data_IF_545583856062
#
_entry.id   IF_545583856062
#
_cell.length_a   1.000
_cell.length_b   1.000
_cell.length_c   1.000
_cell.angle_alpha   90.00
_cell.angle_beta   90.00
_cell.angle_gamma   90.00
#
_symmetry.space_group_name_H-M   'P 1'
#
loop_
_entity.id
_entity.type
_entity.pdbx_description
1 polymer ?
#
# COMPACT_ATOMS: atom_id res chain seq x y z
N UNK A 1 23.29 23.52 -32.56
CA UNK A 1 22.29 23.02 -33.32
C UNK A 1 21.20 22.56 -32.95
N UNK A 2 19.97 22.61 -33.49
CA UNK A 2 18.26 22.88 -33.46
C UNK A 2 18.56 21.14 -32.44
N UNK A 3 18.84 20.06 -33.04
CA UNK A 3 18.76 18.96 -32.73
C UNK A 3 19.60 18.37 -31.46
N UNK A 4 20.13 19.50 -30.82
CA UNK A 4 20.79 18.89 -29.48
C UNK A 4 20.31 20.21 -28.35
N UNK A 5 19.95 21.58 -28.99
CA UNK A 5 19.50 22.34 -28.08
C UNK A 5 18.15 22.57 -27.77
N UNK A 6 17.58 21.78 -27.03
CA UNK A 6 15.79 21.93 -26.87
C UNK A 6 14.67 23.36 -26.67
N UNK A 7 15.47 24.10 -26.53
CA UNK A 7 15.18 25.73 -26.75
C UNK A 7 15.07 26.47 -27.92
N UNK A 8 15.69 25.16 -28.66
CA UNK A 8 15.97 26.20 -30.16
C UNK A 8 15.27 24.86 -31.07
N UNK A 9 14.60 23.82 -30.12
CA UNK A 9 13.11 23.00 -31.28
C UNK A 9 12.06 23.48 -31.08
N UNK A 10 10.95 23.22 -32.02
CA UNK A 10 11.72 22.38 -33.60
C UNK A 10 12.62 23.79 -34.36
N UNK A 11 13.50 23.84 -34.93
CA UNK A 11 14.03 24.24 -35.86
C UNK A 11 12.71 24.95 -36.68
N UNK A 12 13.11 26.43 -36.43
CA UNK A 12 12.22 27.62 -37.31
C UNK A 12 12.53 28.71 -38.38
N UNK A 13 12.07 28.65 -39.67
CA UNK A 13 12.68 29.82 -40.30
C UNK A 13 11.15 30.79 -40.16
N UNK A 14 11.32 32.14 -40.12
CA UNK A 14 10.44 33.46 -39.77
C UNK A 14 9.63 33.00 -38.57
N UNK A 15 9.78 32.24 -37.43
CA UNK A 15 8.97 31.73 -36.59
C UNK A 15 7.81 30.65 -36.70
N UNK A 16 8.11 29.73 -37.89
CA UNK A 16 7.71 28.99 -38.40
C UNK A 16 7.95 27.39 -38.50
N UNK A 17 7.32 26.76 -37.65
CA UNK A 17 8.46 25.39 -38.10
C UNK A 17 8.63 24.33 -39.45
N UNK A 18 10.06 24.19 -39.56
CA UNK A 18 10.03 23.72 -41.06
C UNK A 18 9.35 22.39 -41.32
N UNK A 19 8.54 22.64 -42.19
CA UNK A 19 7.93 21.02 -42.54
C UNK A 19 8.84 20.00 -42.82
N UNK A 20 8.91 18.64 -41.92
CA UNK A 20 10.31 17.91 -42.17
C UNK A 20 9.62 16.81 -43.20
N UNK A 21 8.46 16.40 -43.32
CA UNK A 21 7.85 15.61 -44.44
C UNK A 21 7.98 16.30 -46.09
N UNK A 22 7.69 17.40 -45.86
CA UNK A 22 7.48 18.01 -47.50
C UNK A 22 9.56 18.33 -47.85
N UNK A 23 10.12 18.51 -47.11
CA UNK A 23 11.62 18.58 -47.22
C UNK A 23 12.26 17.34 -47.32
N UNK A 24 11.49 16.06 -47.48
CA UNK A 24 12.31 15.00 -47.53
C UNK A 24 13.67 14.63 -48.59
N UNK A 25 13.48 15.99 -49.60
CA UNK A 25 13.88 15.33 -51.08
C UNK A 25 15.44 15.55 -50.70
N UNK A 26 15.26 17.03 -49.25
CA UNK A 26 16.89 17.30 -49.07
C UNK A 26 17.17 16.62 -47.86
N UNK A 27 16.25 16.05 -47.08
CA UNK A 27 17.16 15.26 -45.69
C UNK A 27 17.48 13.95 -45.57
N UNK A 28 18.38 13.70 -45.07
CA UNK A 28 18.46 11.90 -45.07
C UNK A 28 17.84 11.55 -43.80
N UNK A 29 17.43 10.38 -44.17
CA UNK A 29 16.88 9.55 -43.41
C UNK A 29 16.96 9.34 -42.05
N UNK A 30 18.48 9.16 -42.01
CA UNK A 30 19.16 9.92 -40.81
C UNK A 30 19.02 10.66 -39.67
N UNK A 31 18.87 11.54 -40.50
CA UNK A 31 18.65 13.14 -40.12
C UNK A 31 16.95 13.59 -39.39
N UNK A 32 16.28 12.63 -40.28
CA UNK A 32 14.58 12.70 -40.47
C UNK A 32 14.48 11.78 -38.95
N UNK A 33 15.26 10.62 -38.79
CA UNK A 33 14.92 9.63 -37.65
C UNK A 33 15.57 10.32 -36.64
N UNK A 34 16.91 11.50 -36.19
CA UNK A 34 17.24 11.93 -35.49
C UNK A 34 16.32 12.94 -34.62
N UNK A 35 15.56 13.93 -35.64
CA UNK A 35 14.46 14.74 -35.56
C UNK A 35 13.35 13.98 -34.93
N UNK A 36 12.63 13.06 -35.22
CA UNK A 36 11.72 12.59 -34.70
C UNK A 36 11.93 12.20 -33.30
N UNK A 37 13.45 11.71 -33.31
CA UNK A 37 13.81 10.73 -31.59
C UNK A 37 13.66 12.09 -30.84
N UNK A 38 14.29 13.03 -31.19
CA UNK A 38 14.08 14.96 -30.81
C UNK A 38 13.15 14.94 -30.05
N UNK A 39 12.08 14.96 -31.35
CA UNK A 39 10.64 15.70 -31.17
C UNK A 39 10.16 14.83 -30.07
N UNK A 40 10.06 13.35 -30.17
CA UNK A 40 9.82 12.66 -28.88
C UNK A 40 10.19 12.76 -27.33
N UNK A 41 11.38 13.43 -27.28
CA UNK A 41 12.34 13.52 -26.21
C UNK A 41 11.93 14.89 -25.73
N UNK A 42 11.83 15.93 -26.60
CA UNK A 42 11.95 17.75 -25.87
C UNK A 42 10.10 17.32 -25.72
N UNK A 43 9.18 16.55 -26.65
CA UNK A 43 8.13 16.85 -25.47
C UNK A 43 7.79 15.88 -24.82
N UNK A 44 8.35 14.75 -24.03
CA UNK A 44 7.95 14.48 -22.92
C UNK A 44 8.42 14.90 -22.08
N UNK A 45 6.98 15.55 -21.07
CA UNK A 45 7.53 16.24 -19.35
C UNK A 45 8.07 15.60 -18.61
N UNK A 46 8.23 14.06 -18.21
CA UNK A 46 8.88 13.67 -17.35
C UNK A 46 9.74 12.86 -17.83
N UNK A 47 10.60 13.40 -18.61
CA UNK A 47 11.86 12.26 -18.99
C UNK A 47 12.91 11.45 -18.10
N UNK A 48 12.70 10.15 -18.62
CA UNK A 48 13.84 9.36 -18.29
C UNK A 48 15.24 8.97 -19.03
N UNK A 49 16.01 9.29 -18.66
CA UNK A 49 17.35 8.63 -18.92
C UNK A 49 17.75 7.57 -18.63
N UNK A 50 18.75 7.42 -19.14
CA UNK A 50 19.73 5.68 -18.75
C UNK A 50 20.51 6.35 -17.28
N UNK A 51 20.20 6.05 -16.39
CA UNK A 51 21.27 6.27 -14.84
C UNK A 51 22.94 6.03 -15.32
N UNK A 52 23.02 4.79 -16.14
CA UNK A 52 25.09 4.72 -16.48
C UNK A 52 25.38 6.28 -16.61
N UNK A 53 26.19 6.42 -16.79
CA UNK A 53 27.16 7.71 -17.07
C UNK A 53 27.57 7.68 -17.97
N UNK A 54 28.34 6.49 -18.81
CA UNK A 54 28.21 6.84 -20.37
C UNK A 54 26.96 6.16 -21.31
N UNK A 55 26.00 6.49 -21.34
CA UNK A 55 25.25 6.17 -21.53
C UNK A 55 24.23 7.20 -21.63
N UNK A 56 23.10 7.64 -20.64
CA UNK A 56 22.50 8.95 -20.91
C UNK A 56 21.57 9.33 -21.73
N UNK A 57 21.05 7.55 -22.52
CA UNK A 57 19.58 7.87 -23.54
C UNK A 57 18.92 7.50 -22.94
N UNK A 58 18.27 8.86 -23.78
CA UNK A 58 16.92 8.88 -23.48
C UNK A 58 15.97 7.99 -23.77
N UNK A 59 15.25 7.27 -22.68
CA UNK A 59 13.59 6.19 -22.45
C UNK A 59 12.33 6.47 -22.91
N UNK A 60 12.16 6.27 -23.63
CA UNK A 60 10.75 6.54 -24.00
C UNK A 60 9.92 5.57 -23.12
N UNK A 61 8.53 6.04 -22.92
CA UNK A 61 7.53 5.74 -21.66
C UNK A 61 7.06 4.38 -22.35
N UNK A 62 6.97 3.60 -23.66
CA UNK A 62 6.74 2.73 -24.42
C UNK A 62 7.51 1.43 -23.81
N UNK A 63 9.05 1.64 -22.94
CA UNK A 63 9.94 1.24 -22.30
C UNK A 63 10.15 1.50 -20.64
N UNK A 64 8.82 2.19 -20.27
CA UNK A 64 9.14 2.55 -19.07
C UNK A 64 7.67 1.45 -18.44
N UNK A 65 8.00 0.39 -16.98
CA UNK A 65 6.94 -0.35 -16.39
C UNK A 65 7.20 -0.13 -15.02
N UNK A 66 5.88 -0.43 -14.31
CA UNK A 66 6.07 -0.11 -13.02
C UNK A 66 7.17 0.58 -12.24
N UNK A 67 7.17 2.04 -12.93
CA UNK A 67 7.94 3.07 -12.56
C UNK A 67 9.98 2.21 -13.11
N UNK A 68 9.79 1.50 -13.70
CA UNK A 68 11.30 1.18 -14.27
C UNK A 68 11.19 1.41 -15.49
N UNK A 69 12.23 2.03 -16.21
CA UNK A 69 12.75 2.16 -17.17
C UNK A 69 13.94 1.30 -17.75
N UNK A 70 13.78 0.67 -18.93
CA UNK A 70 14.16 -0.13 -19.45
C UNK A 70 15.52 0.33 -21.11
N UNK A 71 16.68 0.38 -20.51
CA UNK A 71 17.30 1.25 -21.31
C UNK A 71 17.62 0.56 -22.70
N UNK A 72 17.48 1.00 -24.15
CA UNK A 72 17.27 0.13 -25.25
C UNK A 72 18.90 0.00 -25.78
N UNK A 73 19.59 0.75 -25.13
CA UNK A 73 21.18 0.85 -25.70
C UNK A 73 21.85 0.08 -25.16
N UNK A 74 21.59 -0.12 -23.41
CA UNK A 74 22.85 -0.79 -23.01
C UNK A 74 21.75 -1.72 -21.80
N UNK A 75 20.39 -1.98 -21.83
CA UNK A 75 19.57 -2.70 -21.47
C UNK A 75 19.64 -2.29 -19.71
N UNK A 76 20.59 -1.52 -18.97
CA UNK A 76 20.56 -0.78 -17.61
C UNK A 76 18.85 -0.72 -17.48
N UNK A 77 18.45 -0.85 -16.22
CA UNK A 77 16.93 -0.13 -15.57
C UNK A 77 17.25 0.56 -14.99
N UNK A 78 16.44 2.01 -14.89
CA UNK A 78 16.14 3.27 -14.41
C UNK A 78 15.01 3.16 -13.61
N UNK A 79 14.78 3.79 -12.46
CA UNK A 79 13.75 4.09 -11.55
C UNK A 79 13.55 5.46 -11.96
N UNK A 80 12.47 5.65 -12.60
CA UNK A 80 11.63 6.60 -13.39
C UNK A 80 11.44 7.86 -12.40
N UNK A 81 11.29 7.43 -10.99
CA UNK A 81 10.96 8.19 -9.71
C UNK A 81 12.63 9.44 -9.60
N UNK A 82 13.70 8.24 -9.26
CA UNK A 82 14.45 9.05 -8.35
C UNK A 82 15.62 9.29 -9.59
N UNK A 83 15.87 8.61 -11.29
CA UNK A 83 16.46 8.62 -12.23
C UNK A 83 17.77 7.85 -12.10
N UNK A 84 17.69 6.76 -10.76
CA UNK A 84 18.85 6.76 -10.38
C UNK A 84 18.24 4.75 -10.73
N UNK A 85 19.60 4.03 -10.54
CA UNK A 85 19.73 2.65 -10.52
C UNK A 85 18.09 2.24 -10.05
N UNK A 86 17.91 1.07 -10.85
CA UNK A 86 16.46 0.33 -10.20
C UNK A 86 16.74 -0.12 -8.89
N UNK A 87 16.07 -0.22 -7.40
CA UNK A 87 15.80 -0.75 -6.37
C UNK A 87 14.94 -1.66 -6.54
N UNK A 88 16.11 -3.14 -6.41
CA UNK A 88 15.19 -4.70 -6.66
C UNK A 88 14.44 -4.71 -5.26
N UNK A 89 12.96 -5.00 -5.13
CA UNK A 89 12.26 -5.12 -3.95
C UNK A 89 12.59 -4.31 -3.10
N UNK A 90 12.35 -2.90 -3.27
CA UNK A 90 12.47 -1.95 -2.23
C UNK A 90 11.76 -0.84 -2.76
N UNK A 91 10.85 0.25 -1.93
CA UNK A 91 10.19 1.27 -2.85
C UNK A 91 11.38 2.42 -2.98
N UNK A 92 11.23 3.43 -3.72
CA UNK A 92 11.48 4.50 -3.95
C UNK A 92 11.94 5.03 -2.61
N UNK A 93 13.22 5.77 -2.45
CA UNK A 93 13.53 6.39 -1.11
C UNK A 93 13.12 8.27 -1.80
N UNK A 94 12.44 7.89 -2.65
CA UNK A 94 11.97 9.33 -3.18
C UNK A 94 10.75 9.92 -3.21
N UNK A 95 9.88 8.20 -3.43
CA UNK A 95 8.40 8.26 -3.76
C UNK A 95 7.88 8.90 -2.46
N UNK A 96 7.61 10.02 -2.43
CA UNK A 96 7.18 11.30 -1.44
C UNK A 96 5.38 10.50 -0.90
N UNK A 97 4.49 9.92 -1.89
CA UNK A 97 3.36 9.32 -1.84
C UNK A 97 3.48 8.12 -1.20
N UNK A 98 4.79 7.57 -1.13
CA UNK A 98 5.06 6.55 -0.35
C UNK A 98 5.24 6.57 1.24
N UNK A 99 6.77 7.40 0.55
CA UNK A 99 7.02 7.66 2.17
C UNK A 99 6.08 8.70 3.48
N UNK A 100 4.83 9.24 2.50
CA UNK A 100 3.90 9.57 3.05
C UNK A 100 3.09 8.08 4.24
N UNK A 101 2.86 7.33 3.17
CA UNK A 101 1.83 6.33 3.72
C UNK A 101 2.90 5.57 5.19
N UNK A 102 4.17 5.54 4.61
CA UNK A 102 5.04 4.61 5.72
C UNK A 102 4.69 5.56 6.94
N UNK A 103 5.61 6.67 6.84
CA UNK A 103 5.58 7.81 8.49
C UNK A 103 4.38 7.66 9.03
N UNK A 104 3.13 8.07 8.23
CA UNK A 104 1.69 7.89 8.48
C UNK A 104 1.59 5.96 9.53
N UNK A 105 2.46 4.95 9.09
CA UNK A 105 2.24 3.66 9.78
C UNK A 105 2.97 3.82 10.81
N UNK A 106 4.09 4.38 10.87
CA UNK A 106 4.85 4.48 11.98
C UNK A 106 4.38 5.19 12.99
N UNK A 107 3.37 6.30 12.95
CA UNK A 107 3.06 7.29 13.64
C UNK A 107 1.60 6.24 14.28
N UNK A 108 1.05 5.60 13.53
CA UNK A 108 -0.41 4.63 13.82
C UNK A 108 0.23 3.51 14.19
N UNK A 109 1.82 3.31 14.35
CA UNK A 109 2.52 1.48 14.72
C UNK A 109 1.54 0.64 13.72
N UNK A 110 1.12 1.21 12.68
CA UNK A 110 0.37 -0.01 11.60
C UNK A 110 1.59 -1.20 10.94
N UNK A 111 1.63 -1.91 10.74
CA UNK A 111 2.86 -2.97 10.49
C UNK A 111 2.54 -3.01 9.00
N UNK A 112 3.76 -3.75 8.52
CA UNK A 112 4.03 -3.75 6.66
C UNK A 112 3.97 -5.11 6.65
N UNK A 113 3.97 -5.75 5.90
CA UNK A 113 3.78 -7.18 5.66
C UNK A 113 5.04 -7.18 4.89
N UNK A 114 6.05 -8.04 5.23
CA UNK A 114 7.51 -8.22 4.80
C UNK A 114 7.15 -8.65 3.21
N UNK A 115 6.52 -9.58 2.94
CA UNK A 115 5.84 -10.34 1.52
C UNK A 115 5.26 -9.53 0.48
N UNK A 116 4.62 -8.58 0.98
CA UNK A 116 3.71 -8.01 -0.22
C UNK A 116 3.64 -6.46 -0.29
N UNK A 117 4.23 -6.11 1.11
CA UNK A 117 4.59 -4.50 0.94
C UNK A 117 3.55 -3.70 1.46
N UNK A 118 2.59 -4.05 1.29
CA UNK A 118 0.91 -3.58 2.25
C UNK A 118 1.23 -2.95 3.86
N UNK A 119 0.85 -2.15 4.47
CA UNK A 119 0.43 -1.71 5.66
C UNK A 119 -0.77 -1.97 5.78
N UNK A 120 -0.53 -2.62 6.95
CA UNK A 120 -1.78 -3.14 8.00
C UNK A 120 -2.12 -2.38 9.34
N UNK A 121 -3.11 -2.55 9.78
CA UNK A 121 -3.66 -2.14 11.05
C UNK A 121 -4.08 -2.86 11.85
N UNK A 122 -4.10 -2.88 13.41
CA UNK A 122 -4.74 -3.74 13.95
C UNK A 122 -5.23 -3.37 15.15
N UNK A 123 -6.71 -2.86 14.57
CA UNK A 123 -7.33 -2.96 15.49
C UNK A 123 -8.08 -3.70 17.11
N UNK A 124 -8.09 -4.62 17.39
CA UNK A 124 -7.91 -5.89 18.09
C UNK A 124 -7.87 -6.81 17.84
N UNK A 125 -7.29 -7.85 18.93
CA UNK A 125 -6.82 -9.14 18.77
C UNK A 125 -5.76 -9.34 19.11
N UNK A 126 -5.24 -10.67 18.82
CA UNK A 126 -3.83 -10.97 19.17
C UNK A 126 -2.28 -10.19 18.09
N UNK A 127 -1.42 -10.41 18.29
CA UNK A 127 0.01 -10.04 17.40
C UNK A 127 -0.02 -10.48 16.35
N UNK A 128 -0.69 -12.16 16.41
CA UNK A 128 -0.62 -13.15 14.77
C UNK A 128 -1.26 -12.29 14.34
N UNK A 129 -0.82 -12.16 13.00
CA UNK A 129 -1.32 -10.79 11.50
C UNK A 129 -1.46 -12.24 10.60
N UNK A 130 -2.69 -12.19 9.76
CA UNK A 130 -2.46 -12.94 8.15
C UNK A 130 -2.95 -11.38 7.14
N UNK A 131 -1.94 -11.71 6.62
CA UNK A 131 -1.69 -10.74 5.39
C UNK A 131 -3.05 -11.10 4.54
N UNK A 132 -3.62 -10.53 3.22
CA UNK A 132 -4.32 -10.80 2.60
C UNK A 132 -3.65 -11.47 1.55
N UNK A 133 -2.23 -11.51 1.47
CA UNK A 133 -1.14 -12.41 0.19
C UNK A 133 -1.19 -13.46 1.22
N UNK A 134 -1.88 -14.10 2.17
CA UNK A 134 -1.53 -15.35 3.04
C UNK A 134 -0.42 -15.44 4.00
N UNK A 135 0.29 -14.52 3.78
CA UNK A 135 1.54 -14.56 4.90
C UNK A 135 1.06 -13.98 6.25
N UNK A 136 1.61 -14.98 7.38
CA UNK A 136 1.55 -14.53 8.33
C UNK A 136 2.76 -14.32 9.64
N UNK A 137 2.52 -13.22 10.16
CA UNK A 137 3.68 -12.29 10.79
C UNK A 137 3.06 -11.68 12.09
N UNK A 138 4.37 -11.53 13.27
CA UNK A 138 4.22 -10.67 14.19
C UNK A 138 3.66 -9.14 13.82
N UNK A 139 2.61 -8.74 14.38
CA UNK A 139 2.08 -6.97 14.39
C UNK A 139 3.39 -6.08 14.71
N UNK A 140 4.06 -6.54 16.31
CA UNK A 140 4.96 -5.70 16.84
C UNK A 140 6.29 -5.47 15.54
N UNK A 141 6.88 -6.82 15.21
CA UNK A 141 8.15 -6.56 14.33
C UNK A 141 8.10 -6.93 12.99
N UNK A 142 7.35 -7.26 12.51
CA UNK A 142 6.75 -8.14 11.37
C UNK A 142 7.60 -9.23 10.83
N UNK A 143 7.69 -9.93 11.70
CA UNK A 143 9.12 -11.30 11.74
C UNK A 143 7.80 -12.60 11.63
N UNK A 144 8.48 -13.40 10.53
CA UNK A 144 7.26 -14.61 10.51
C UNK A 144 6.69 -14.85 11.82
N UNK A 145 5.60 -15.96 11.69
CA UNK A 145 4.90 -15.81 13.14
C UNK A 145 5.46 -17.26 13.78
N UNK A 146 5.49 -16.82 14.93
CA UNK A 146 6.33 -17.66 15.66
C UNK A 146 8.12 -17.71 15.50
N UNK A 147 8.11 -16.70 14.94
CA UNK A 147 9.92 -16.68 15.02
C UNK A 147 10.63 -15.81 15.69
N UNK A 148 9.87 -15.39 16.39
CA UNK A 148 10.21 -13.75 17.28
C UNK A 148 9.82 -14.02 19.17
N UNK A 149 10.69 -13.04 19.81
CA UNK A 149 9.91 -13.95 21.09
C UNK A 149 9.09 -12.49 21.50
N UNK A 150 8.35 -11.65 20.64
CA UNK A 150 7.32 -10.90 20.78
C UNK A 150 6.19 -11.42 21.89
N UNK A 151 5.94 -10.55 22.42
CA UNK A 151 4.05 -10.50 23.43
C UNK A 151 3.49 -11.24 22.34
N UNK A 152 2.32 -12.16 22.45
CA UNK A 152 1.80 -12.62 22.06
C UNK A 152 0.54 -11.68 21.92
N UNK A 153 -0.12 -10.51 23.43
CA UNK A 153 -0.69 -9.50 22.96
C UNK A 153 -0.35 -8.24 23.54
N UNK A 154 -0.39 -7.31 23.51
CA UNK A 154 -0.12 -5.95 24.12
C UNK A 154 -1.92 -5.71 25.19
N UNK A 155 -1.52 -5.91 26.44
CA UNK A 155 -2.36 -5.52 27.41
C UNK A 155 -3.21 -4.16 27.70
N UNK A 156 -3.06 -2.97 27.13
CA UNK A 156 -3.86 -2.36 26.72
C UNK A 156 -4.93 -2.38 25.77
N UNK A 157 -4.67 -3.15 24.34
CA UNK A 157 -5.38 -3.35 23.33
C UNK A 157 -6.96 -4.53 23.83
N UNK A 158 -5.81 -5.74 24.70
CA UNK A 158 -6.69 -6.63 25.73
C UNK A 158 -7.87 -5.81 26.21
N UNK A 159 -7.52 -5.09 26.98
CA UNK A 159 -8.25 -4.34 28.00
C UNK A 159 -9.08 -3.43 27.35
N UNK A 160 -8.87 -3.00 26.36
CA UNK A 160 -9.94 -2.05 25.71
C UNK A 160 -10.70 -2.70 25.03
N UNK A 161 -10.52 -3.98 24.64
CA UNK A 161 -11.19 -4.30 23.55
C UNK A 161 -12.54 -4.84 24.88
N UNK A 162 -11.88 -5.73 26.12
CA UNK A 162 -12.83 -6.03 27.10
C UNK A 162 -13.83 -5.07 27.52
N UNK A 163 -14.04 -3.82 27.76
CA UNK A 163 -14.00 -2.86 27.63
C UNK A 163 -15.25 -2.28 27.18
N UNK A 164 -15.13 -2.43 25.44
CA UNK A 164 -15.82 -2.40 24.45
C UNK A 164 -16.78 -3.35 24.60
N UNK A 165 -16.52 -4.88 24.71
CA UNK A 165 -17.32 -5.81 24.72
C UNK A 165 -18.68 -5.92 26.31
N UNK A 166 -18.13 -5.30 27.26
CA UNK A 166 -18.38 -5.47 28.22
C UNK A 166 -19.57 -3.77 28.15
N UNK A 167 -19.24 -2.77 27.73
CA UNK A 167 -20.10 -2.01 27.68
C UNK A 167 -21.85 -2.57 26.34
N UNK A 168 -21.14 -2.77 25.63
CA UNK A 168 -22.20 -3.58 24.76
C UNK A 168 -23.85 -4.05 25.67
N UNK A 169 -23.35 -4.43 26.61
CA UNK A 169 -24.69 -5.14 27.40
C UNK A 169 -25.26 -4.47 28.40
N UNK A 170 -25.10 -2.99 28.57
CA UNK A 170 -25.62 -1.81 29.84
C UNK A 170 -23.81 -1.82 30.30
N UNK A 171 -23.94 -0.90 30.90
CA UNK A 171 -22.95 0.09 32.01
C UNK A 171 -23.57 -0.80 33.18
N UNK A 172 -22.36 -1.14 34.04
CA UNK A 172 -22.67 -1.80 35.54
C UNK A 172 -22.75 -0.48 36.15
N UNK A 173 -23.81 -0.68 36.74
CA UNK A 173 -23.61 0.36 38.19
C UNK A 173 -22.44 0.63 38.94
N UNK A 174 -21.95 -0.04 38.82
CA UNK A 174 -20.95 -0.81 40.30
C UNK A 174 -19.95 -0.90 39.59
N UNK A 175 -18.45 0.13 39.67
CA UNK A 175 -16.99 0.16 39.18
C UNK A 175 -16.36 -1.25 39.29
N UNK A 176 -16.71 -1.74 40.61
CA UNK A 176 -15.50 -3.27 41.05
C UNK A 176 -16.57 -4.26 40.59
N UNK A 177 -17.95 -4.24 40.08
CA UNK A 177 -18.25 -5.42 39.45
C UNK A 177 -18.30 -4.72 37.83
N UNK A 178 -18.02 -3.96 37.33
CA UNK A 178 -17.64 -3.87 36.13
C UNK A 178 -16.46 -4.19 35.75
N UNK A 179 -15.58 -3.68 36.93
CA UNK A 179 -13.68 -4.56 36.47
C UNK A 179 -13.91 -5.74 36.72
N UNK A 180 -14.11 -6.51 37.31
CA UNK A 180 -14.62 -8.04 37.30
C UNK A 180 -15.03 -8.46 36.03
N UNK A 181 -15.54 -7.99 35.78
CA UNK A 181 -16.37 -8.28 34.36
C UNK A 181 -15.54 -7.91 33.03
N UNK A 182 -14.83 -7.06 33.08
CA UNK A 182 -13.59 -6.47 31.98
C UNK A 182 -13.19 -7.30 32.51
N UNK A 183 -12.49 -7.85 33.13
CA UNK A 183 -10.54 -8.94 33.38
C UNK A 183 -11.00 -10.43 33.42
N UNK A 184 -12.69 -10.56 33.21
CA UNK A 184 -12.85 -11.58 32.40
C UNK A 184 -12.98 -12.20 31.43
N UNK A 185 -13.60 -10.91 30.66
CA UNK A 185 -13.60 -10.79 28.93
C UNK A 185 -12.44 -10.77 28.46
N UNK A 186 -11.27 -9.95 29.10
CA UNK A 186 -10.06 -9.76 29.36
C UNK A 186 -9.39 -11.38 28.85
N UNK A 187 -9.63 -12.17 30.02
CA UNK A 187 -9.21 -13.76 29.93
C UNK A 187 -9.87 -14.01 28.65
N UNK A 188 -11.11 -14.27 28.27
CA UNK A 188 -11.54 -14.85 27.34
C UNK A 188 -11.17 -14.72 26.20
N UNK A 189 -10.82 -13.24 25.72
CA UNK A 189 -10.14 -12.86 24.54
C UNK A 189 -9.03 -13.67 24.41
N UNK A 190 -7.99 -13.33 25.70
CA UNK A 190 -6.88 -13.76 25.70
C UNK A 190 -6.94 -15.26 25.37
N UNK A 191 -7.40 -16.11 25.90
CA UNK A 191 -7.76 -18.05 25.63
C UNK A 191 -8.53 -18.00 24.08
N UNK A 192 -8.89 -17.06 23.36
CA UNK A 192 -9.85 -17.78 22.32
C UNK A 192 -9.38 -16.92 20.95
N UNK A 193 -7.86 -15.93 20.94
CA UNK A 193 -7.96 -15.31 20.08
C UNK A 193 -7.68 -15.76 18.36
N UNK A 194 -6.95 -16.23 18.21
CA UNK A 194 -7.38 -17.75 16.98
C UNK A 194 -8.93 -18.51 17.03
N UNK A 195 -9.34 -17.62 17.30
CA UNK A 195 -11.15 -17.86 17.09
C UNK A 195 -11.74 -18.52 15.43
N UNK A 196 -11.87 -19.86 15.23
CA UNK A 196 -12.56 -20.09 13.90
C UNK A 196 -13.65 -19.70 14.27
N UNK A 197 -14.67 -18.99 15.00
CA UNK A 197 -16.03 -18.75 14.75
C UNK A 197 -16.98 -19.52 14.23
N UNK A 198 -17.17 -20.82 15.37
CA UNK A 198 -17.80 -21.87 14.79
C UNK A 198 -19.60 -21.51 15.30
N UNK A 199 -19.43 -20.78 15.88
CA UNK A 199 -21.14 -20.26 16.27
C UNK A 199 -21.48 -18.81 16.38
N UNK A 200 -22.76 -18.30 16.14
CA UNK A 200 -22.99 -16.72 16.11
C UNK A 200 -24.48 -16.81 16.26
N UNK A 201 -24.38 -15.52 17.32
CA UNK A 201 -25.37 -15.22 17.58
C UNK A 201 -26.25 -14.04 17.12
N UNK A 202 -27.62 -13.79 16.76
CA UNK A 202 -27.81 -12.96 15.98
C UNK A 202 -28.48 -12.02 17.21
N UNK A 203 -28.35 -10.61 16.83
CA UNK A 203 -28.33 -8.99 17.38
C UNK A 203 -29.09 -8.21 17.37
N UNK A 204 -30.54 -8.35 17.62
CA UNK A 204 -30.89 -7.24 16.59
C UNK A 204 -30.59 -5.73 17.09
N UNK A 205 -31.24 -4.39 16.06
CA UNK A 205 -31.13 -3.37 15.90
C UNK A 205 -29.82 -2.91 15.55
N UNK A 206 -29.24 -1.12 15.65
CA UNK A 206 -28.42 -0.91 15.14
C UNK A 206 -27.00 -1.32 15.31
N UNK A 207 -26.18 -1.77 14.61
CA UNK A 207 -24.58 -2.06 15.20
C UNK A 207 -23.88 -2.07 14.10
N UNK A 208 -22.58 -1.59 14.46
CA UNK A 208 -21.60 -1.64 13.44
C UNK A 208 -20.42 -3.06 13.53
N UNK A 209 -20.54 -3.50 12.21
CA UNK A 209 -19.49 -4.65 11.47
C UNK A 209 -18.16 -3.86 12.10
N UNK A 210 -17.41 -5.00 12.41
CA UNK A 210 -16.02 -4.81 12.88
C UNK A 210 -14.72 -5.38 12.45
N UNK A 211 -15.54 -5.53 10.94
CA UNK A 211 -14.48 -5.76 9.83
C UNK A 211 -14.61 -5.03 8.31
N UNK A 212 -15.83 -5.23 8.10
CA UNK A 212 -15.92 -3.94 7.22
C UNK A 212 -16.41 -2.45 7.53
N UNK A 213 -16.75 -2.34 8.88
CA UNK A 213 -16.74 -0.90 9.10
C UNK A 213 -18.26 0.04 9.30
N UNK A 214 -19.27 -0.82 8.11
CA UNK A 214 -20.51 -0.76 7.83
C UNK A 214 -21.01 -0.96 9.23
N UNK A 215 -22.27 0.71 8.97
CA UNK A 215 -23.33 0.16 9.78
C UNK A 215 -24.48 -0.36 9.77
N UNK A 216 -25.00 -1.25 10.68
CA UNK A 216 -26.25 -2.29 10.13
C UNK A 216 -27.17 -2.26 10.85
N UNK A 217 -28.44 -2.00 10.32
CA UNK A 217 -29.43 -1.19 11.30
C UNK A 217 -30.30 -1.97 11.50
N UNK A 218 -30.12 -3.25 11.52
CA UNK A 218 -31.37 -4.14 11.67
C UNK A 218 -30.88 -5.15 12.58
N UNK A 219 -30.21 -5.93 12.29
CA UNK A 219 -28.74 -6.97 12.93
C UNK A 219 -27.64 -6.89 12.53
N UNK A 220 -27.09 -7.92 13.42
CA UNK A 220 -25.69 -7.92 13.55
C UNK A 220 -25.69 -9.79 13.83
N UNK A 221 -24.85 -9.92 13.58
CA UNK A 221 -24.09 -11.70 13.72
C UNK A 221 -22.67 -11.26 15.21
N UNK A 222 -22.87 -11.95 16.45
CA UNK A 222 -21.97 -11.77 17.44
C UNK A 222 -21.31 -12.99 17.50
N UNK A 223 -20.00 -13.55 17.28
CA UNK A 223 -19.60 -15.04 17.53
C UNK A 223 -19.49 -15.20 18.82
N UNK A 224 -20.16 -16.24 19.42
CA UNK A 224 -20.37 -16.68 21.07
C UNK A 224 -18.92 -16.98 21.81
N UNK A 225 -17.50 -17.08 20.84
CA UNK A 225 -16.19 -16.95 21.87
C UNK A 225 -16.11 -16.33 21.81
N UNK A 226 -15.44 -15.35 20.71
CA UNK A 226 -14.19 -13.76 20.34
C UNK A 226 -15.46 -12.96 20.59
N UNK A 227 -16.63 -12.69 20.42
CA UNK A 227 -17.47 -11.41 20.60
C UNK A 227 -17.43 -10.87 19.42
N UNK A 228 -16.63 -10.65 18.52
CA UNK A 228 -16.53 -9.95 17.53
C UNK A 228 -18.05 -9.90 16.65
N UNK A 229 -18.63 -8.69 16.30
CA UNK A 229 -19.65 -8.44 15.44
C UNK A 229 -19.36 -8.13 13.82
N UNK A 230 -19.35 -9.04 13.41
CA UNK A 230 -19.95 -9.37 11.69
C UNK A 230 -20.92 -9.23 11.18
N UNK A 231 -20.94 -8.55 10.15
CA UNK A 231 -22.36 -8.40 8.94
C UNK A 231 -22.57 -9.39 8.40
N UNK A 232 -23.24 -9.68 8.10
CA UNK A 232 -23.91 -11.11 6.53
C UNK A 232 -22.54 -11.52 5.74
N UNK A 233 -21.75 -10.42 5.35
CA UNK A 233 -21.07 -10.97 4.32
C UNK A 233 -19.69 -10.94 4.89
N UNK A 234 -18.88 -10.23 5.86
CA UNK A 234 -17.81 -10.55 6.58
C UNK A 234 -18.07 -11.63 7.27
N UNK A 235 -19.01 -12.19 7.80
CA UNK A 235 -19.20 -13.53 8.40
C UNK A 235 -19.24 -14.97 7.25
N UNK A 236 -19.79 -14.72 6.04
CA UNK A 236 -19.40 -15.89 4.84
C UNK A 236 -18.34 -15.34 4.34
N UNK A 237 -17.92 -14.23 3.96
CA UNK A 237 -16.50 -14.39 3.19
C UNK A 237 -15.21 -13.77 3.70
N UNK A 238 -15.31 -13.95 4.65
CA UNK A 238 -14.14 -13.28 5.75
C UNK A 238 -13.52 -14.23 6.82
N UNK A 239 -14.66 -15.30 7.06
CA UNK A 239 -14.17 -16.20 8.74
C UNK A 239 -14.73 -17.54 7.86
#
# INVERSE_FOLDING_TARGET
MSIIDESLFPPRCCRTPIPVDENRIFLTAELVGRFRAREVEFSTANKTYCHGPRCSQFIPEAFIKNDVAVCQRCRKRTCTMCKEAEHKGEDCPQDIGTQAVLRMAELNQWQRCTTCSRVVELDHGCNHMTCRCGAQFCYICGAKWKTCGCDQWAEERLISRAETIVGRHAPALNPEHHARRVERAARQLAAHHQCEHPTWRTRKGPNRCEECHESKPHFIYECARCRIHACRDCRYNRF
#
